data_IF_574250274630
#
_entry.id   IF_574250274630
#
_cell.length_a   1.000
_cell.length_b   1.000
_cell.length_c   1.000
_cell.angle_alpha   90.00
_cell.angle_beta   90.00
_cell.angle_gamma   90.00
#
_symmetry.space_group_name_H-M   'P 1'
#
loop_
_entity.id
_entity.type
_entity.pdbx_description
1 polymer ?
#
# COMPACT_ATOMS: atom_id res chain seq x y z
N UNK A 1 -10.31 0.16 12.31
CA UNK A 1 -9.14 -0.70 11.89
C UNK A 1 -8.52 -0.03 10.66
N UNK A 2 -7.29 -0.03 10.52
CA UNK A 2 -6.65 0.47 9.01
C UNK A 2 -6.27 -1.07 8.66
N UNK A 3 -6.41 -1.22 7.48
CA UNK A 3 -5.94 -2.29 6.03
C UNK A 3 -5.34 -1.84 5.37
N UNK A 4 -4.75 -2.76 4.28
CA UNK A 4 -3.93 -2.39 2.68
C UNK A 4 -4.86 -1.91 2.13
N UNK A 5 -4.15 -0.88 1.58
CA UNK A 5 -5.04 -0.81 0.41
C UNK A 5 -4.80 -1.46 -1.08
N UNK A 6 -3.98 -2.42 -1.31
CA UNK A 6 -3.85 -3.05 -2.43
C UNK A 6 -4.89 -3.87 -2.56
N UNK A 7 -4.56 -3.55 -3.97
CA UNK A 7 -6.09 -4.39 -4.67
C UNK A 7 -6.13 -6.09 -4.09
N UNK A 8 -7.49 -6.66 -3.51
CA UNK A 8 -7.41 -7.68 -3.42
C UNK A 8 -6.67 -8.18 -2.04
N UNK A 9 -5.96 -7.24 -1.36
CA UNK A 9 -5.24 -7.32 0.04
C UNK A 9 -5.95 -7.36 1.52
N UNK A 10 -6.75 -8.45 2.02
CA UNK A 10 -7.10 -8.58 3.41
C UNK A 10 -6.56 -8.34 4.46
N UNK A 11 -4.99 -8.06 4.57
CA UNK A 11 -4.00 -7.99 5.46
C UNK A 11 -4.51 -6.54 6.44
N UNK A 12 -3.92 -6.95 7.27
CA UNK A 12 -4.48 -5.51 8.57
C UNK A 12 -3.60 -6.03 9.99
N UNK A 13 -4.12 -4.70 10.54
CA UNK A 13 -2.68 -4.82 12.31
C UNK A 13 -3.29 -5.97 13.32
N UNK A 14 -4.09 -5.40 13.08
CA UNK A 14 -5.12 -7.05 13.94
C UNK A 14 -4.93 -8.52 13.69
N UNK A 15 -4.20 -8.66 12.24
CA UNK A 15 -3.76 -9.58 12.09
C UNK A 15 -2.54 -9.92 11.81
N UNK A 16 -1.63 -9.35 12.67
CA UNK A 16 -0.34 -8.98 12.78
C UNK A 16 0.54 -7.94 11.86
N UNK A 17 0.11 -7.90 10.92
CA UNK A 17 0.90 -6.76 9.68
C UNK A 17 1.46 -5.99 9.60
N UNK A 18 2.29 -5.74 9.25
CA UNK A 18 2.93 -4.50 9.50
C UNK A 18 2.03 -3.72 8.51
N UNK A 19 1.76 -2.17 8.90
CA UNK A 19 1.71 -1.10 7.60
C UNK A 19 2.37 -0.45 7.71
N UNK A 20 2.43 0.58 6.21
CA UNK A 20 3.48 1.57 6.20
C UNK A 20 2.85 2.53 5.05
N UNK A 21 2.91 3.71 5.55
CA UNK A 21 2.52 5.00 4.74
C UNK A 21 3.10 4.77 3.26
N UNK A 22 2.50 5.72 2.42
CA UNK A 22 3.04 6.24 0.99
C UNK A 22 4.03 7.23 1.25
N UNK A 23 5.35 7.19 0.80
CA UNK A 23 6.44 8.27 0.42
C UNK A 23 5.74 8.89 -0.39
N UNK A 24 6.57 10.49 -0.21
CA UNK A 24 6.23 11.73 -0.32
C UNK A 24 6.88 11.57 -1.46
N UNK A 25 6.77 12.20 -2.98
CA UNK A 25 7.60 12.31 -4.16
C UNK A 25 7.50 11.33 -4.64
N UNK A 26 8.21 11.01 -5.90
CA UNK A 26 8.41 10.42 -7.31
C UNK A 26 8.44 8.41 -6.63
N UNK A 27 8.67 8.18 -5.59
CA UNK A 27 8.70 7.00 -5.11
C UNK A 27 7.01 6.66 -4.52
N UNK A 28 6.50 7.89 -4.24
CA UNK A 28 4.60 7.42 -3.92
C UNK A 28 4.47 7.10 -4.91
N UNK A 29 4.86 7.80 -5.98
CA UNK A 29 4.07 7.58 -7.64
C UNK A 29 4.19 6.24 -8.12
N UNK A 30 5.44 5.85 -7.95
CA UNK A 30 5.78 4.38 -8.28
C UNK A 30 5.11 3.47 -7.63
N UNK A 31 4.90 3.63 -6.07
CA UNK A 31 3.96 2.63 -5.32
C UNK A 31 2.62 2.77 -6.09
N UNK A 32 1.81 3.68 -6.25
CA UNK A 32 0.91 4.14 -6.67
C UNK A 32 0.34 3.24 -8.61
N UNK A 33 1.32 3.31 -9.10
CA UNK A 33 1.83 2.54 -10.33
C UNK A 33 1.45 0.82 -10.21
N UNK A 34 2.20 0.78 -9.52
CA UNK A 34 2.42 -0.84 -9.33
C UNK A 34 1.31 -1.23 -8.34
N UNK A 35 0.28 -0.70 -8.25
CA UNK A 35 -0.88 -1.29 -7.39
C UNK A 35 -1.65 -1.64 -8.16
N UNK A 36 -1.65 -0.86 -9.81
CA UNK A 36 -2.90 -1.10 -10.80
C UNK A 36 -3.95 -0.92 -10.38
N UNK A 37 -4.08 -0.33 -9.83
CA UNK A 37 -5.25 0.28 -9.33
C UNK A 37 -6.23 1.75 -10.00
N UNK A 38 -7.30 1.66 -11.21
CA UNK A 38 -7.35 2.39 -12.01
C UNK A 38 -8.27 3.68 -11.23
N UNK A 39 -8.18 4.75 -11.51
CA UNK A 39 -8.37 6.16 -10.76
C UNK A 39 -8.38 6.52 -9.40
N UNK A 40 -7.30 5.89 -8.49
CA UNK A 40 -7.18 5.74 -7.87
C UNK A 40 -5.92 6.51 -7.12
N UNK A 41 -6.04 7.27 -6.18
CA UNK A 41 -5.01 8.11 -5.26
C UNK A 41 -4.75 8.04 -3.61
N UNK A 42 -3.97 7.34 -3.21
CA UNK A 42 -3.92 7.17 -1.84
C UNK A 42 -4.37 8.42 -0.88
N UNK A 43 -4.82 8.19 0.34
CA UNK A 43 -5.40 9.41 0.76
C UNK A 43 -4.08 9.10 2.43
N UNK A 44 -4.38 10.04 2.74
CA UNK A 44 -2.96 9.84 3.97
C UNK A 44 -3.31 8.83 5.28
N UNK A 45 -4.70 8.15 4.98
CA UNK A 45 -5.31 7.14 5.64
C UNK A 45 -4.13 5.94 5.27
N UNK A 46 -4.34 6.26 3.93
CA UNK A 46 -3.89 4.96 2.75
C UNK A 46 -2.85 4.15 3.54
N UNK A 47 -2.20 2.70 3.39
CA UNK A 47 -1.09 2.22 4.21
C UNK A 47 -1.24 0.95 2.85
N UNK A 48 0.39 0.31 2.76
CA UNK A 48 0.37 -0.70 2.36
C UNK A 48 1.13 -1.99 3.36
N UNK A 49 0.75 -3.47 3.01
CA UNK A 49 1.50 -4.07 4.34
C UNK A 49 2.92 -4.47 3.65
N UNK A 50 3.59 -5.04 4.37
CA UNK A 50 4.73 -5.42 3.84
C UNK A 50 4.76 -6.35 3.19
N UNK A 51 3.72 -7.49 2.60
CA UNK A 51 4.10 -8.33 2.15
C UNK A 51 3.40 -7.43 0.31
N UNK A 52 2.44 -6.44 0.10
CA UNK A 52 2.40 -5.72 -0.81
C UNK A 52 3.60 -4.87 -1.45
N UNK A 53 4.13 -4.60 0.02
CA UNK A 53 5.53 -3.39 -1.00
C UNK A 53 6.40 -4.51 -1.20
N UNK A 54 6.64 -6.03 -0.95
CA UNK A 54 7.67 -6.76 -1.27
C UNK A 54 7.21 -7.59 -2.54
N UNK A 55 6.28 -7.94 -2.78
CA UNK A 55 5.59 -8.42 -4.27
C UNK A 55 5.25 -7.64 -5.14
N UNK A 56 5.01 -6.13 -4.85
CA UNK A 56 4.22 -5.64 -5.97
C UNK A 56 5.22 -4.17 -6.22
N UNK A 57 5.97 -3.97 -5.46
CA UNK A 57 6.58 -2.55 -5.28
C UNK A 57 8.23 -2.45 -5.81
N UNK A 58 8.69 -3.93 -4.97
CA UNK A 58 10.06 -4.46 -4.90
C UNK A 58 11.46 -3.04 -4.78
N UNK A 59 11.73 -2.75 -3.06
CA UNK A 59 12.16 -1.60 -2.53
C UNK A 59 13.29 -2.12 -2.92
#
# INVERSE_FOLDING_TARGET
MSGCAAVNCSNRIDKGYRLFSFPKGKRGDKWVDNMRRDKWTPTTSSRLCEVSITLKIRI
#
